data_IF_576284326399
#
_entry.id   IF_576284326399
#
_cell.length_a   1.000
_cell.length_b   1.000
_cell.length_c   1.000
_cell.angle_alpha   90.00
_cell.angle_beta   90.00
_cell.angle_gamma   90.00
#
_symmetry.space_group_name_H-M   'P 1'
#
loop_
_entity.id
_entity.type
_entity.pdbx_description
1 polymer ?
#
# COMPACT_ATOMS: atom_id res chain seq x y z
N UNK A 1 11.35 20.87 -14.39
CA UNK A 1 10.00 21.20 -13.56
C UNK A 1 9.27 21.01 -14.53
N UNK A 2 8.40 19.75 -15.21
CA UNK A 2 7.46 19.05 -13.86
C UNK A 2 7.57 17.29 -14.62
N UNK A 3 7.90 16.69 -14.03
CA UNK A 3 7.64 14.83 -14.53
C UNK A 3 6.45 14.77 -13.43
N UNK A 4 5.28 14.95 -13.68
CA UNK A 4 3.94 14.46 -13.20
C UNK A 4 4.26 12.43 -13.55
N UNK A 5 4.49 12.15 -12.51
CA UNK A 5 3.74 10.56 -12.31
C UNK A 5 2.54 10.50 -13.04
N UNK A 6 2.52 9.52 -14.03
CA UNK A 6 1.61 9.14 -14.92
C UNK A 6 0.48 8.10 -13.82
N UNK A 7 -0.23 8.84 -12.94
CA UNK A 7 -1.46 8.32 -12.28
C UNK A 7 -2.42 7.20 -13.14
N UNK A 8 -2.66 6.13 -12.40
CA UNK A 8 -3.35 5.35 -13.01
C UNK A 8 -5.19 5.94 -13.57
N UNK A 9 -6.00 5.73 -14.44
CA UNK A 9 -6.88 6.27 -15.39
C UNK A 9 -7.63 6.48 -13.82
N UNK A 10 -7.75 5.80 -12.97
CA UNK A 10 -9.06 6.44 -12.12
C UNK A 10 -8.31 7.51 -11.30
N UNK A 11 -6.94 7.39 -10.96
CA UNK A 11 -6.42 8.66 -10.39
C UNK A 11 -6.65 10.03 -11.30
N UNK A 12 -6.35 10.02 -12.52
CA UNK A 12 -6.62 10.64 -13.82
C UNK A 12 -8.41 11.25 -13.68
N UNK A 13 -9.08 10.10 -13.52
CA UNK A 13 -10.79 10.33 -13.29
C UNK A 13 -10.69 11.43 -12.21
N UNK A 14 -10.06 10.87 -11.03
CA UNK A 14 -10.42 11.98 -9.72
C UNK A 14 -9.72 12.79 -9.40
N UNK A 15 -8.60 13.61 -10.87
CA UNK A 15 -7.92 14.90 -10.62
C UNK A 15 -9.12 15.56 -11.37
N UNK A 16 -10.02 14.92 -12.41
CA UNK A 16 -11.10 15.71 -13.38
C UNK A 16 -12.15 16.37 -12.03
N UNK A 17 -12.74 15.46 -11.45
CA UNK A 17 -13.42 15.70 -10.53
C UNK A 17 -13.05 17.08 -9.62
N UNK A 18 -11.41 16.75 -9.07
CA UNK A 18 -10.82 17.87 -8.34
C UNK A 18 -11.55 19.45 -8.78
N UNK A 19 -10.78 18.80 -10.03
CA UNK A 19 -11.38 19.97 -11.10
C UNK A 19 -11.92 20.82 -11.33
N UNK A 20 -13.24 19.84 -11.31
CA UNK A 20 -14.58 20.44 -11.50
C UNK A 20 -15.09 21.31 -10.46
N UNK A 21 -14.55 20.30 -8.85
CA UNK A 21 -15.06 21.63 -7.80
C UNK A 21 -14.15 22.58 -7.68
N UNK A 22 -13.62 22.90 -8.27
CA UNK A 22 -12.65 24.04 -8.15
C UNK A 22 -12.99 24.73 -9.01
N UNK A 23 -13.78 24.37 -10.36
CA UNK A 23 -14.23 25.06 -11.48
C UNK A 23 -15.46 25.75 -11.01
N UNK A 24 -16.00 24.86 -10.30
CA UNK A 24 -17.89 25.27 -9.43
C UNK A 24 -17.27 26.09 -8.67
N UNK A 25 -16.54 26.63 -7.86
CA UNK A 25 -16.68 27.86 -6.94
C UNK A 25 -15.84 27.27 -5.79
N UNK A 26 -15.33 25.99 -5.44
CA UNK A 26 -15.31 25.11 -4.68
C UNK A 26 -15.85 25.13 -3.45
N UNK A 27 -17.36 24.45 -3.38
CA UNK A 27 -18.76 24.20 -2.64
C UNK A 27 -17.76 23.41 -1.55
N UNK A 28 -18.21 23.95 -0.62
CA UNK A 28 -17.92 22.93 0.85
C UNK A 28 -18.68 21.70 1.05
N UNK A 29 -17.68 20.90 1.51
CA UNK A 29 -18.58 19.61 1.45
C UNK A 29 -20.14 19.78 2.52
N UNK A 30 -20.25 20.48 3.21
CA UNK A 30 -21.47 20.72 3.66
C UNK A 30 -22.40 20.98 3.24
N UNK A 31 -22.18 22.13 2.18
CA UNK A 31 -23.11 22.59 0.97
C UNK A 31 -23.44 21.42 0.33
N UNK A 32 -22.64 20.75 -0.45
CA UNK A 32 -22.68 19.89 -1.43
C UNK A 32 -23.70 18.88 -0.67
N UNK A 33 -23.68 18.63 -0.01
CA UNK A 33 -24.46 17.85 0.88
C UNK A 33 -25.93 18.17 1.31
N UNK A 34 -26.15 19.21 1.11
CA UNK A 34 -27.39 20.37 1.49
C UNK A 34 -27.83 19.50 -0.15
N UNK A 35 -27.39 20.72 -0.80
CA UNK A 35 -27.11 20.78 -2.24
C UNK A 35 -27.75 19.52 -2.73
N UNK A 36 -27.02 17.98 -2.64
CA UNK A 36 -27.43 16.87 -2.57
C UNK A 36 -29.02 16.31 -2.54
N UNK A 37 -29.65 17.02 -1.54
CA UNK A 37 -31.06 16.29 -1.14
C UNK A 37 -31.81 17.46 -2.16
N UNK A 38 -31.81 18.26 -3.19
CA UNK A 38 -32.34 18.75 -4.19
C UNK A 38 -33.17 17.57 -5.10
N UNK A 39 -34.81 17.77 -5.51
CA UNK A 39 -35.08 17.55 -6.43
C UNK A 39 -33.72 17.04 -7.72
N UNK A 40 -34.33 15.71 -8.19
CA UNK A 40 -33.60 15.52 -9.64
C UNK A 40 -32.05 15.04 -9.56
N UNK A 41 -31.61 14.79 -8.23
CA UNK A 41 -30.33 14.27 -7.89
C UNK A 41 -30.37 13.08 -7.63
N UNK A 42 -29.71 11.80 -7.85
CA UNK A 42 -29.58 10.85 -7.55
C UNK A 42 -29.20 10.36 -6.44
N UNK A 43 -28.54 10.60 -5.91
CA UNK A 43 -28.16 9.91 -4.44
C UNK A 43 -27.43 11.32 -3.66
N UNK A 44 -27.76 10.89 -2.28
CA UNK A 44 -27.25 12.21 -1.56
C UNK A 44 -25.85 11.80 -1.05
N UNK A 45 -24.89 13.03 -1.03
CA UNK A 45 -23.76 13.13 -1.19
C UNK A 45 -23.39 13.03 0.76
N UNK A 46 -22.52 12.10 1.28
CA UNK A 46 -22.35 12.46 2.71
C UNK A 46 -20.92 12.75 2.46
N UNK A 47 -20.39 13.93 3.59
CA UNK A 47 -19.76 14.45 3.59
C UNK A 47 -17.87 13.62 3.82
N UNK A 48 -18.36 12.54 4.36
CA UNK A 48 -17.36 11.58 4.99
C UNK A 48 -16.94 10.95 3.54
N UNK A 49 -17.99 10.39 2.99
CA UNK A 49 -17.55 9.91 1.91
C UNK A 49 -17.13 10.60 0.76
N UNK A 50 -17.59 11.85 0.29
CA UNK A 50 -16.82 12.97 -0.39
C UNK A 50 -15.07 13.71 -0.13
N UNK A 51 -14.99 13.27 1.14
CA UNK A 51 -13.58 13.62 1.65
C UNK A 51 -12.60 12.37 1.52
N UNK A 52 -13.10 11.09 1.45
CA UNK A 52 -12.52 10.17 1.39
C UNK A 52 -11.77 9.72 0.02
N UNK A 53 -12.64 9.71 -1.36
CA UNK A 53 -13.19 9.70 -2.02
C UNK A 53 -11.95 10.85 -2.87
N UNK A 54 -12.04 12.38 -2.96
CA UNK A 54 -11.19 13.51 -3.15
C UNK A 54 -9.95 13.68 -2.89
N UNK A 55 -9.47 12.88 -1.59
CA UNK A 55 -8.06 12.55 -0.78
C UNK A 55 -7.67 11.43 -1.48
N UNK A 56 -8.52 10.90 -2.17
CA UNK A 56 -7.70 9.17 -2.87
C UNK A 56 -7.79 8.29 -1.69
N UNK A 57 -8.69 8.31 -0.66
CA UNK A 57 -8.11 7.01 0.54
C UNK A 57 -8.95 6.03 -0.30
N UNK A 58 -9.81 6.09 -1.09
CA UNK A 58 -10.20 4.54 -2.02
C UNK A 58 -9.58 4.28 -2.66
N UNK A 59 -8.90 2.87 -3.29
CA UNK A 59 -8.64 1.89 -4.13
C UNK A 59 -9.44 2.31 -5.71
N UNK A 60 -10.62 1.94 -5.34
CA UNK A 60 -11.86 1.95 -6.21
C UNK A 60 -12.56 2.96 -6.83
N UNK A 61 -13.06 3.26 -7.98
CA UNK A 61 -13.66 4.33 -8.56
C UNK A 61 -14.63 4.28 -8.18
N UNK A 62 -15.44 5.22 -7.81
CA UNK A 62 -16.83 5.32 -6.81
C UNK A 62 -18.20 5.25 -8.09
N UNK A 63 -19.36 4.59 -7.38
CA UNK A 63 -20.08 4.29 -8.20
C UNK A 63 -20.72 5.63 -9.15
N UNK A 64 -21.27 5.29 -10.09
CA UNK A 64 -22.06 6.19 -11.32
C UNK A 64 -22.77 6.89 -10.33
N UNK A 65 -23.62 6.49 -10.23
CA UNK A 65 -25.23 7.70 -9.05
C UNK A 65 -24.25 8.72 -7.93
N UNK A 66 -22.91 8.11 -7.77
CA UNK A 66 -22.92 9.01 -6.68
C UNK A 66 -21.78 10.46 -7.76
N UNK A 67 -21.24 9.81 -8.61
CA UNK A 67 -20.46 10.72 -9.54
C UNK A 67 -21.43 11.49 -9.88
N UNK A 68 -22.52 11.55 -10.56
CA UNK A 68 -23.97 11.78 -11.73
C UNK A 68 -24.07 12.93 -10.37
N UNK A 69 -24.23 12.47 -9.31
CA UNK A 69 -24.92 13.52 -8.12
C UNK A 69 -23.71 14.53 -7.68
N UNK A 70 -22.65 14.34 -8.26
CA UNK A 70 -21.28 15.05 -7.12
C UNK A 70 -21.27 16.42 -8.52
N UNK A 71 -21.50 15.95 -10.18
CA UNK A 71 -21.61 16.62 -11.31
C UNK A 71 -22.81 17.58 -11.07
N UNK A 72 -23.90 17.16 -10.91
CA UNK A 72 -25.41 18.40 -10.83
C UNK A 72 -25.16 19.02 -9.66
N UNK A 73 -25.00 18.91 -8.74
CA UNK A 73 -24.05 19.86 -7.59
C UNK A 73 -23.32 20.55 -7.89
N UNK A 74 -21.92 20.32 -8.33
CA UNK A 74 -21.35 21.42 -8.69
C UNK A 74 -21.85 22.51 -9.90
N UNK A 75 -22.66 21.65 -10.55
CA UNK A 75 -22.99 22.35 -11.54
C UNK A 75 -24.45 23.42 -11.48
N UNK A 76 -24.99 23.18 -10.50
CA UNK A 76 -25.91 24.00 -9.41
C UNK A 76 -25.43 25.04 -8.46
N UNK A 77 -23.67 24.44 -7.83
CA UNK A 77 -23.82 25.52 -7.08
C UNK A 77 -23.33 27.01 -7.98
N UNK A 78 -22.12 26.37 -9.06
CA UNK A 78 -22.31 27.43 -10.08
C UNK A 78 -23.25 28.51 -10.51
N UNK A 79 -24.37 27.46 -10.72
CA UNK A 79 -25.83 28.60 -11.21
C UNK A 79 -25.66 29.45 -10.30
N UNK A 80 -26.07 29.41 -8.90
CA UNK A 80 -26.53 29.77 -7.52
C UNK A 80 -25.33 30.96 -7.15
N UNK A 81 -24.31 30.78 -8.21
CA UNK A 81 -23.05 31.91 -7.59
C UNK A 81 -22.50 32.38 -9.02
N UNK A 82 -23.38 32.40 -9.83
CA UNK A 82 -23.23 33.09 -11.32
C UNK A 82 -21.78 32.68 -12.03
N UNK A 83 -21.27 31.59 -11.69
CA UNK A 83 -19.98 31.10 -12.55
C UNK A 83 -21.01 30.72 -13.59
N UNK A 84 -19.97 30.22 -14.54
CA UNK A 84 -20.23 29.86 -16.16
C UNK A 84 -20.03 28.20 -15.90
N UNK A 85 -21.57 27.60 -16.28
CA UNK A 85 -21.87 26.07 -16.26
C UNK A 85 -21.45 25.38 -17.31
N UNK A 86 -21.02 26.34 -18.66
CA UNK A 86 -20.94 25.64 -19.89
C UNK A 86 -19.67 25.17 -20.17
N UNK A 87 -18.45 25.25 -19.33
CA UNK A 87 -17.31 25.23 -18.73
C UNK A 87 -17.10 23.62 -17.97
N UNK A 88 -18.24 23.28 -17.70
CA UNK A 88 -18.08 22.28 -16.22
C UNK A 88 -18.14 20.97 -17.01
N UNK A 89 -18.95 20.92 -18.59
CA UNK A 89 -19.51 19.59 -18.80
C UNK A 89 -20.68 19.02 -18.32
N UNK A 90 -21.23 18.66 -19.30
CA UNK A 90 -22.82 17.62 -19.31
C UNK A 90 -22.68 16.56 -18.48
N UNK A 91 -23.48 15.76 -17.65
CA UNK A 91 -23.50 14.70 -17.28
C UNK A 91 -23.43 13.59 -18.01
N UNK A 92 -23.92 13.16 -19.21
CA UNK A 92 -22.99 12.49 -20.64
C UNK A 92 -21.65 12.48 -20.71
N UNK A 93 -20.73 13.69 -21.13
CA UNK A 93 -19.84 13.85 -20.91
C UNK A 93 -18.64 13.02 -19.43
N UNK A 94 -19.88 13.41 -18.48
CA UNK A 94 -19.34 12.56 -17.23
C UNK A 94 -19.42 11.51 -17.16
N UNK A 95 -20.54 10.80 -17.95
CA UNK A 95 -20.44 9.49 -17.88
C UNK A 95 -19.77 8.29 -18.91
N UNK A 96 -19.31 9.33 -20.29
CA UNK A 96 -18.48 9.07 -21.02
C UNK A 96 -17.03 8.68 -20.28
N UNK A 97 -16.65 9.68 -19.62
CA UNK A 97 -15.53 9.65 -19.00
C UNK A 97 -15.12 8.77 -17.91
N UNK A 98 -16.27 8.37 -17.07
CA UNK A 98 -16.19 7.54 -16.09
C UNK A 98 -16.54 6.08 -16.46
N UNK A 99 -17.07 5.70 -17.72
CA UNK A 99 -17.21 4.74 -18.56
C UNK A 99 -15.56 4.35 -19.06
N UNK A 100 -14.73 5.37 -19.66
CA UNK A 100 -13.72 5.05 -19.85
C UNK A 100 -12.39 4.36 -18.94
N UNK A 101 -12.57 5.35 -17.98
CA UNK A 101 -11.99 5.08 -16.87
C UNK A 101 -12.48 3.60 -16.41
N UNK A 102 -13.57 3.57 -16.14
CA UNK A 102 -14.12 1.68 -15.42
C UNK A 102 -13.23 0.59 -16.66
N UNK A 103 -13.73 0.94 -17.96
CA UNK A 103 -13.40 -0.12 -19.24
C UNK A 103 -12.06 0.18 -19.38
N UNK A 104 -11.35 1.11 -18.83
CA UNK A 104 -9.50 1.14 -19.67
C UNK A 104 -9.04 -0.34 -18.68
N UNK A 105 -8.38 -1.16 -19.83
CA UNK A 105 -7.69 -2.55 -18.93
C UNK A 105 -6.99 -1.49 -17.74
N UNK A 106 -6.88 -2.02 -16.77
CA UNK A 106 -6.10 -1.58 -15.71
C UNK A 106 -4.60 -2.31 -16.77
N UNK A 107 -3.06 -1.04 -16.38
CA UNK A 107 -2.15 -2.12 -17.77
C UNK A 107 -2.17 -3.54 -17.03
N UNK A 108 -1.90 -4.43 -17.86
CA UNK A 108 -1.70 -5.80 -17.63
C UNK A 108 -0.92 -6.12 -15.76
N UNK A 109 -1.70 -6.22 -14.73
CA UNK A 109 -0.45 -6.40 -14.11
C UNK A 109 -0.24 -7.66 -14.41
N UNK A 110 1.08 -7.93 -14.70
CA UNK A 110 1.43 -9.05 -14.95
C UNK A 110 1.59 -9.67 -13.19
N UNK A 111 0.94 -10.94 -13.12
CA UNK A 111 0.90 -11.40 -11.79
C UNK A 111 2.91 -12.42 -11.63
N UNK A 112 3.26 -10.53 -10.94
CA UNK A 112 4.55 -11.54 -10.61
C UNK A 112 6.07 -10.26 -11.22
N UNK A 113 5.30 -9.39 -11.75
CA UNK A 113 6.29 -8.18 -12.37
C UNK A 113 6.35 -6.88 -11.18
N UNK A 114 6.30 -7.67 -10.23
CA UNK A 114 6.06 -6.19 -8.99
C UNK A 114 7.54 -5.25 -9.40
N UNK A 115 7.39 -4.01 -10.07
CA UNK A 115 8.51 -2.75 -9.92
C UNK A 115 8.93 -2.17 -8.60
N UNK A 116 9.84 -2.85 -7.80
CA UNK A 116 9.76 -2.81 -6.43
C UNK A 116 10.65 -1.59 -6.09
N UNK A 117 11.39 -1.06 -7.48
CA UNK A 117 11.72 0.40 -7.16
C UNK A 117 11.03 1.68 -7.34
N UNK A 118 9.06 1.46 -7.94
CA UNK A 118 8.34 2.52 -8.23
C UNK A 118 6.94 2.58 -7.61
N UNK A 119 6.78 1.65 -6.27
CA UNK A 119 6.38 1.93 -5.12
C UNK A 119 6.40 3.06 -4.37
N UNK A 120 4.92 3.81 -4.43
CA UNK A 120 5.27 4.81 -3.61
C UNK A 120 6.00 4.32 -2.00
N UNK A 121 6.47 5.13 -0.97
CA UNK A 121 6.77 4.70 -0.22
C UNK A 121 5.38 4.25 0.72
N UNK A 122 4.38 5.60 0.52
CA UNK A 122 3.00 5.60 1.52
C UNK A 122 2.47 4.09 1.17
N UNK A 123 2.52 3.20 0.10
CA UNK A 123 1.99 2.11 -0.70
C UNK A 123 2.59 1.08 0.13
N UNK A 124 4.16 1.35 0.75
CA UNK A 124 4.79 -0.03 1.10
C UNK A 124 4.66 0.09 2.78
N UNK A 125 4.59 1.19 2.94
CA UNK A 125 4.02 1.73 4.38
C UNK A 125 2.40 1.29 4.72
N UNK A 126 1.46 1.36 3.78
CA UNK A 126 0.10 0.91 3.98
C UNK A 126 0.38 -0.72 3.85
N UNK A 127 0.58 -1.37 3.45
CA UNK A 127 1.04 -2.86 3.47
C UNK A 127 1.68 -3.19 4.44
N UNK A 128 2.46 -2.47 5.48
CA UNK A 128 3.18 -2.86 6.54
C UNK A 128 1.98 -3.11 7.27
N UNK A 129 1.41 -2.01 7.69
CA UNK A 129 0.43 -1.58 8.54
C UNK A 129 -1.38 -2.20 8.26
N UNK A 130 -1.49 -2.76 7.07
CA UNK A 130 -2.32 -4.25 7.37
C UNK A 130 -1.76 -5.48 7.12
N UNK A 131 -0.46 -5.46 7.43
CA UNK A 131 0.39 -6.72 8.40
C UNK A 131 0.38 -6.76 9.47
N UNK A 132 0.94 -5.58 10.47
CA UNK A 132 0.60 -5.48 11.16
C UNK A 132 -1.42 -5.79 12.00
N UNK A 133 -1.98 -4.84 11.44
CA UNK A 133 -3.38 -5.24 11.77
C UNK A 133 -4.18 -6.62 11.37
N UNK A 134 -3.21 -7.52 10.34
CA UNK A 134 -3.63 -8.73 10.26
C UNK A 134 -2.94 -9.37 11.42
N UNK A 135 -1.95 -9.27 11.77
CA UNK A 135 -1.33 -10.18 13.20
C UNK A 135 -1.86 -9.66 14.22
N UNK A 136 -2.58 -8.63 14.58
CA UNK A 136 -3.41 -8.44 16.19
C UNK A 136 -4.23 -8.91 15.70
N UNK A 137 -5.11 -9.35 14.75
CA UNK A 137 -6.66 -9.28 14.74
C UNK A 137 -6.27 -11.38 14.75
N UNK A 138 -5.24 -12.12 13.99
CA UNK A 138 -4.96 -13.58 14.43
C UNK A 138 -4.65 -13.59 15.97
N UNK A 139 -3.90 -12.81 16.49
CA UNK A 139 -3.34 -12.60 17.96
C UNK A 139 -5.13 -12.81 18.85
N UNK A 140 -5.48 -12.12 18.72
CA UNK A 140 -6.58 -11.88 19.41
C UNK A 140 -7.63 -13.21 18.83
N UNK A 141 -7.66 -13.33 17.88
CA UNK A 141 -7.70 -15.01 17.64
C UNK A 141 -7.54 -16.02 18.06
N UNK A 142 -6.34 -16.11 18.78
CA UNK A 142 -5.97 -17.45 19.88
C UNK A 142 -4.12 -17.49 19.05
N UNK A 143 -3.95 -17.03 17.77
CA UNK A 143 -2.93 -17.01 17.18
C UNK A 143 -1.65 -16.89 17.68
N UNK A 144 -0.18 -17.95 18.51
CA UNK A 144 0.50 -17.76 19.28
C UNK A 144 1.56 -17.11 18.88
N UNK A 145 2.14 -17.39 17.33
CA UNK A 145 2.60 -16.93 16.64
C UNK A 145 2.74 -15.39 16.36
N UNK A 146 1.21 -15.33 16.15
CA UNK A 146 1.24 -13.54 15.51
C UNK A 146 1.25 -12.64 16.93
N UNK A 147 1.22 -13.49 18.13
CA UNK A 147 1.20 -12.55 19.45
C UNK A 147 2.79 -11.92 19.40
N UNK A 148 3.26 -13.61 19.31
CA UNK A 148 4.87 -13.40 19.52
C UNK A 148 5.63 -12.73 18.91
N UNK A 149 5.21 -12.46 17.15
CA UNK A 149 5.51 -11.36 16.30
C UNK A 149 5.79 -9.86 16.64
N UNK A 150 4.32 -9.98 17.30
CA UNK A 150 3.94 -8.47 17.35
C UNK A 150 4.33 -8.45 18.62
N UNK A 151 4.93 -9.26 19.61
CA UNK A 151 5.90 -8.75 20.64
C UNK A 151 6.93 -8.02 20.03
N UNK A 152 7.98 -8.72 18.91
CA UNK A 152 9.20 -8.15 18.42
C UNK A 152 8.91 -6.67 17.72
N UNK A 153 7.71 -6.83 16.89
CA UNK A 153 7.58 -5.51 16.40
C UNK A 153 7.20 -4.72 17.40
N UNK A 154 6.86 -4.69 18.98
CA UNK A 154 6.91 -3.67 19.41
C UNK A 154 7.72 -3.03 20.18
N UNK A 155 9.17 -4.43 20.48
CA UNK A 155 10.14 -4.25 21.26
C UNK A 155 10.72 -2.69 20.17
N UNK A 156 10.68 -3.12 18.69
CA UNK A 156 11.63 -2.31 17.67
C UNK A 156 11.00 -1.21 17.73
N UNK A 157 9.72 -0.77 17.66
CA UNK A 157 9.00 0.11 17.67
C UNK A 157 9.13 0.94 18.86
N UNK A 158 9.76 0.31 20.21
CA UNK A 158 9.80 1.06 21.38
C UNK A 158 8.47 1.45 22.17
N UNK A 159 7.38 0.38 21.41
CA UNK A 159 6.28 0.32 22.42
C UNK A 159 6.31 -0.72 23.52
N UNK A 160 7.04 -0.07 24.58
CA UNK A 160 7.32 -0.72 25.65
C UNK A 160 6.02 -1.73 26.48
N UNK A 161 4.69 -0.97 26.37
CA UNK A 161 3.90 -1.41 26.84
C UNK A 161 2.88 -2.67 26.06
N UNK A 162 2.40 -2.10 25.27
CA UNK A 162 2.24 -3.63 23.87
C UNK A 162 2.84 -4.26 23.74
N UNK A 163 4.45 -4.65 23.95
CA UNK A 163 5.55 -5.25 23.63
C UNK A 163 5.39 -6.68 25.23
N UNK A 164 4.91 -6.07 26.43
CA UNK A 164 5.06 -6.72 27.69
C UNK A 164 3.37 -7.56 27.46
N UNK A 165 2.39 -6.88 27.08
CA UNK A 165 1.50 -7.18 27.02
C UNK A 165 1.58 -8.70 25.62
N UNK A 166 1.89 -8.41 24.76
CA UNK A 166 2.05 -9.44 23.79
C UNK A 166 3.06 -10.73 23.77
N UNK A 167 4.44 -10.21 24.75
CA UNK A 167 5.20 -11.34 25.04
C UNK A 167 4.27 -11.97 26.21
N UNK A 168 3.53 -11.67 27.00
CA UNK A 168 2.64 -11.99 28.29
C UNK A 168 1.77 -13.26 27.90
N UNK A 169 1.16 -13.15 26.48
CA UNK A 169 0.26 -13.57 26.06
C UNK A 169 1.06 -14.46 25.11
N UNK A 170 2.16 -14.55 24.51
CA UNK A 170 2.99 -15.79 24.22
C UNK A 170 2.83 -16.74 25.13
N UNK A 171 3.64 -16.37 26.12
CA UNK A 171 3.84 -17.06 26.96
C UNK A 171 2.96 -18.04 27.74
N UNK A 172 1.68 -17.13 27.97
CA UNK A 172 0.55 -17.99 28.45
C UNK A 172 0.26 -19.11 27.40
N UNK A 173 0.19 -18.67 26.14
CA UNK A 173 0.19 -19.43 25.08
C UNK A 173 1.24 -20.46 24.30
N UNK A 174 2.29 -20.80 25.03
CA UNK A 174 3.25 -21.37 25.08
C UNK A 174 4.26 -21.21 23.86
N UNK A 175 4.36 -20.18 23.15
CA UNK A 175 5.27 -20.17 22.18
C UNK A 175 6.90 -20.38 23.19
N UNK A 176 7.40 -21.35 22.07
CA UNK A 176 8.66 -21.91 22.20
C UNK A 176 9.85 -21.25 22.83
N UNK A 177 9.62 -19.53 22.39
CA UNK A 177 10.72 -19.07 22.26
C UNK A 177 10.09 -17.57 23.26
N UNK A 178 8.94 -17.63 23.47
CA UNK A 178 8.71 -16.07 24.50
C UNK A 178 8.93 -16.11 25.68
N UNK A 179 8.90 -17.49 26.50
CA UNK A 179 9.64 -17.49 27.66
C UNK A 179 11.24 -16.44 27.93
N UNK A 180 12.35 -17.55 27.04
CA UNK A 180 13.33 -16.60 26.47
C UNK A 180 13.66 -15.31 26.24
N UNK A 181 12.83 -14.91 25.62
CA UNK A 181 12.52 -13.63 25.17
C UNK A 181 12.50 -12.71 26.08
N UNK A 182 11.36 -12.86 26.96
CA UNK A 182 10.42 -12.20 28.18
C UNK A 182 11.94 -12.02 29.30
N UNK A 183 12.82 -13.12 28.97
CA UNK A 183 13.89 -13.08 30.19
C UNK A 183 15.47 -12.28 29.73
N UNK A 184 15.37 -12.24 28.34
CA UNK A 184 16.59 -11.48 27.68
C UNK A 184 16.89 -10.50 28.14
N UNK A 185 18.36 -10.07 28.98
CA UNK A 185 18.89 -9.03 29.42
C UNK A 185 18.75 -7.91 27.84
N UNK A 186 18.78 -8.41 26.87
CA UNK A 186 19.41 -7.17 25.94
C UNK A 186 17.81 -7.29 24.70
N UNK A 187 16.66 -7.18 25.27
CA UNK A 187 15.61 -7.53 24.57
C UNK A 187 15.66 -6.79 23.07
N UNK A 188 16.17 -5.82 22.89
CA UNK A 188 16.25 -5.36 21.60
C UNK A 188 17.01 -5.85 20.30
N UNK A 189 18.11 -6.35 20.91
CA UNK A 189 19.41 -7.28 20.24
C UNK A 189 18.46 -8.54 19.78
N UNK A 190 17.89 -9.47 20.75
CA UNK A 190 17.11 -10.62 20.36
C UNK A 190 15.68 -10.23 19.83
N UNK A 191 14.96 -9.29 19.62
CA UNK A 191 14.53 -8.86 18.72
C UNK A 191 14.37 -8.61 17.10
N UNK A 192 15.98 -8.02 17.66
CA UNK A 192 15.98 -7.53 16.12
C UNK A 192 16.70 -9.17 15.02
N UNK A 193 17.41 -9.83 15.92
CA UNK A 193 17.70 -11.08 15.38
C UNK A 193 16.05 -12.25 15.03
N UNK A 194 15.05 -12.35 15.88
CA UNK A 194 14.21 -12.60 15.90
C UNK A 194 13.22 -12.11 14.11
N UNK A 195 13.07 -10.13 14.09
CA UNK A 195 13.02 -9.89 12.74
C UNK A 195 13.86 -10.39 11.57
N UNK A 196 15.20 -10.31 12.04
CA UNK A 196 16.10 -10.91 10.55
C UNK A 196 15.51 -12.28 10.33
N UNK A 197 15.58 -12.94 11.12
CA UNK A 197 15.08 -14.10 10.62
C UNK A 197 13.33 -14.64 10.00
N UNK A 198 12.38 -14.00 10.73
CA UNK A 198 11.54 -13.69 10.02
C UNK A 198 11.32 -13.18 8.69
N UNK A 199 12.20 -12.06 8.23
CA UNK A 199 12.87 -11.44 6.76
C UNK A 199 12.98 -12.40 6.32
N UNK A 200 13.91 -13.74 6.38
CA UNK A 200 14.59 -14.92 5.80
C UNK A 200 13.43 -15.57 5.44
N UNK A 201 12.39 -15.88 6.87
CA UNK A 201 11.31 -16.94 6.11
C UNK A 201 10.23 -16.51 5.38
N UNK A 202 9.82 -15.28 5.25
CA UNK A 202 8.97 -14.81 4.49
C UNK A 202 9.91 -14.91 2.81
N UNK A 203 11.40 -14.08 2.65
CA UNK A 203 11.44 -14.16 1.41
C UNK A 203 11.70 -15.72 1.24
N UNK A 204 11.77 -16.61 1.69
CA UNK A 204 11.97 -18.43 0.90
C UNK A 204 10.34 -18.60 0.49
N UNK A 205 9.34 -17.94 1.33
CA UNK A 205 7.98 -17.62 0.34
C UNK A 205 7.71 -17.26 -0.95
N UNK A 206 8.49 -16.64 -1.23
CA UNK A 206 8.73 -16.00 -2.91
C UNK A 206 8.09 -15.11 -3.20
N UNK A 207 8.35 -14.18 -4.21
CA UNK A 207 8.31 -12.72 -4.21
C UNK A 207 7.07 -11.83 -3.93
N UNK A 208 6.12 -12.89 -3.90
CA UNK A 208 5.10 -11.90 -3.34
C UNK A 208 4.90 -11.44 -2.21
N UNK A 209 5.60 -11.78 -1.07
CA UNK A 209 6.46 -11.93 0.27
C UNK A 209 7.12 -10.67 0.30
N UNK A 210 8.11 -10.10 -0.68
CA UNK A 210 8.85 -9.15 -0.87
C UNK A 210 8.67 -8.40 -0.03
N UNK A 211 7.61 -7.84 -0.28
CA UNK A 211 7.58 -6.24 1.01
C UNK A 211 7.41 -6.14 2.82
N UNK A 212 6.97 -7.67 3.15
CA UNK A 212 7.18 -8.19 3.98
C UNK A 212 8.23 -8.43 4.67
N UNK A 213 9.31 -9.32 4.03
CA UNK A 213 10.67 -9.86 4.12
C UNK A 213 11.48 -8.22 4.09
N UNK A 214 11.03 -7.38 3.44
CA UNK A 214 12.03 -5.70 3.51
C UNK A 214 11.57 -5.21 5.02
N UNK A 215 10.27 -5.28 5.14
CA UNK A 215 9.88 -4.51 6.45
C UNK A 215 10.83 -5.29 7.72
N UNK A 216 11.26 -6.47 7.73
CA UNK A 216 11.47 -7.21 9.28
C UNK A 216 12.65 -6.92 9.08
N UNK A 217 13.44 -6.76 7.61
CA UNK A 217 14.83 -6.50 7.49
C UNK A 217 15.19 -5.32 8.14
N UNK A 218 14.15 -4.43 7.88
CA UNK A 218 14.20 -3.14 8.22
C UNK A 218 14.57 -2.57 9.37
N UNK A 219 13.46 -3.30 10.28
CA UNK A 219 13.18 -3.47 11.54
C UNK A 219 14.64 -3.71 12.19
N UNK A 220 14.99 -5.00 11.80
CA UNK A 220 16.32 -5.79 12.15
C UNK A 220 17.75 -4.52 12.31
N UNK A 221 17.70 -4.43 10.60
CA UNK A 221 18.89 -2.96 10.41
C UNK A 221 18.92 -1.74 11.31
N UNK A 222 17.52 -1.41 11.26
CA UNK A 222 17.56 -0.35 12.41
C UNK A 222 18.00 0.04 13.32
N UNK A 223 17.65 -1.28 14.35
CA UNK A 223 18.22 -1.75 15.36
C UNK A 223 19.80 -1.96 15.18
N UNK A 224 20.46 -1.99 14.17
CA UNK A 224 22.02 -2.63 14.30
C UNK A 224 22.44 -3.92 13.92
N UNK A 225 21.44 -5.19 13.29
CA UNK A 225 21.44 -6.10 12.64
C UNK A 225 22.32 -6.14 11.15
N UNK A 226 23.61 -5.93 11.80
CA UNK A 226 24.62 -6.09 10.26
C UNK A 226 23.69 -7.22 8.87
N UNK A 227 23.76 -8.37 9.63
CA UNK A 227 22.88 -9.22 8.36
C UNK A 227 22.04 -8.60 7.76
N UNK A 228 21.13 -7.93 8.24
CA UNK A 228 19.43 -7.43 7.85
C UNK A 228 20.33 -6.18 7.01
N UNK A 229 20.94 -5.41 7.59
CA UNK A 229 21.50 -3.86 6.42
C UNK A 229 22.31 -4.62 5.22
N UNK A 230 22.92 -6.01 5.55
CA UNK A 230 23.41 -6.03 4.20
C UNK A 230 22.63 -6.74 3.05
N UNK A 231 21.24 -7.50 3.70
CA UNK A 231 20.22 -8.46 2.87
C UNK A 231 19.45 -7.09 1.99
N UNK A 232 19.35 -5.97 3.28
CA UNK A 232 18.65 -4.51 2.28
C UNK A 232 19.21 -4.24 1.10
N UNK A 233 20.81 -3.72 1.33
CA UNK A 233 21.44 -3.61 0.10
C UNK A 233 21.77 -4.40 -0.85
N UNK A 234 21.28 -5.40 -0.72
CA UNK A 234 21.61 -6.69 -1.57
C UNK A 234 19.75 -6.21 -2.41
N UNK A 235 19.00 -6.29 -1.45
CA UNK A 235 17.52 -6.12 -2.66
C UNK A 235 17.71 -4.65 -3.00
N UNK A 236 18.17 -3.95 -2.38
CA UNK A 236 18.37 -2.48 -3.80
C UNK A 236 19.18 -2.60 -4.59
N UNK A 237 20.25 -3.30 -4.65
CA UNK A 237 21.26 -3.67 -5.63
C UNK A 237 21.03 -4.34 -6.90
N UNK A 238 20.11 -4.51 -6.83
CA UNK A 238 19.24 -5.70 -8.18
C UNK A 238 18.51 -4.57 -9.04
N UNK A 239 19.16 -3.86 -10.08
CA UNK A 239 18.62 -3.12 -11.24
C UNK A 239 18.25 -3.93 -12.11
N UNK A 240 16.83 -4.03 -13.03
CA UNK A 240 16.30 -4.47 -13.79
C UNK A 240 17.11 -5.25 -14.98
N UNK A 241 16.88 -6.39 -15.85
CA UNK A 241 16.94 -6.68 -16.58
C UNK A 241 18.13 -6.91 -17.69
N UNK A 242 19.00 -7.17 -16.79
CA UNK A 242 20.24 -8.10 -17.78
C UNK A 242 19.82 -9.63 -17.22
N UNK A 243 19.27 -10.90 -18.25
CA UNK A 243 19.68 -12.41 -18.05
C UNK A 243 21.49 -11.88 -17.81
N UNK A 244 21.54 -13.01 -16.66
CA UNK A 244 22.85 -13.52 -16.57
C UNK A 244 23.01 -13.98 -17.53
N UNK A 245 24.64 -13.96 -18.68
CA UNK A 245 24.57 -14.85 -19.80
C UNK A 245 24.64 -16.28 -18.73
N UNK A 246 24.06 -17.23 -19.78
CA UNK A 246 23.95 -18.42 -19.49
C UNK A 246 25.62 -19.17 -19.53
N UNK A 247 25.53 -19.59 -17.84
CA UNK A 247 27.03 -20.41 -18.10
C UNK A 247 27.80 -21.17 -19.17
N UNK A 248 28.60 -19.92 -20.47
CA UNK A 248 29.00 -20.61 -21.39
C UNK A 248 29.64 -22.38 -21.04
N UNK A 249 29.34 -23.27 -21.51
CA UNK A 249 29.74 -24.54 -21.05
C UNK A 249 30.88 -24.70 -21.81
N UNK A 250 31.87 -25.00 -20.67
CA UNK A 250 33.20 -25.75 -21.36
C UNK A 250 33.19 -26.26 -22.28
N UNK A 251 33.76 -25.73 -23.39
CA UNK A 251 33.98 -26.29 -23.90
C UNK A 251 35.31 -27.26 -23.97
N UNK A 252 34.69 -28.13 -24.15
CA UNK A 252 35.43 -29.71 -24.33
C UNK A 252 36.48 -29.77 -25.36
N UNK A 253 37.80 -29.46 -24.59
CA UNK A 253 38.92 -29.22 -25.70
C UNK A 253 39.50 -30.64 -25.91
N UNK A 254 39.22 -31.08 -27.54
CA UNK A 254 39.84 -32.48 -27.50
C UNK A 254 41.39 -32.71 -27.22
N UNK A 255 41.61 -34.25 -26.36
CA UNK A 255 42.86 -34.39 -26.09
C UNK A 255 43.15 -34.74 -27.87
N UNK A 256 44.14 -34.38 -28.12
CA UNK A 256 45.30 -34.50 -29.42
C UNK A 256 45.92 -35.55 -28.86
N UNK A 257 46.24 -36.92 -29.55
CA UNK A 257 46.83 -38.00 -29.42
C UNK A 257 47.76 -37.37 -30.66
N UNK A 258 49.25 -37.65 -29.82
CA UNK A 258 50.37 -38.10 -30.80
C UNK A 258 51.36 -38.41 -30.14
N UNK A 259 52.40 -39.47 -30.96
CA UNK A 259 52.47 -40.09 -30.97
C UNK A 259 53.33 -41.77 -30.61
#
# INVERSE_FOLDING_TARGET
MTETFRAGSQSAFIAELIELRESAGQPSYSEMKVLSRAPGIPKELPESTLNDILNGKRERLPDWKLVASFVMVCRRHAELTGLPTDDLGTVAQWQARWRAARNEPSPPYAPGSYDLFKTPADEAERRTNRTVARLVRWAGGGDVESAYRLAVIHVLTGDSAAARYWIHTAVQRRHPEAEAFAGDPRPIEFAADQAFGYGQAYEQEGPAKGDIARFYYRLAADHGHAGAAERLRALRAVPFGKLLPAPTGTAHRPRSRMP
#
